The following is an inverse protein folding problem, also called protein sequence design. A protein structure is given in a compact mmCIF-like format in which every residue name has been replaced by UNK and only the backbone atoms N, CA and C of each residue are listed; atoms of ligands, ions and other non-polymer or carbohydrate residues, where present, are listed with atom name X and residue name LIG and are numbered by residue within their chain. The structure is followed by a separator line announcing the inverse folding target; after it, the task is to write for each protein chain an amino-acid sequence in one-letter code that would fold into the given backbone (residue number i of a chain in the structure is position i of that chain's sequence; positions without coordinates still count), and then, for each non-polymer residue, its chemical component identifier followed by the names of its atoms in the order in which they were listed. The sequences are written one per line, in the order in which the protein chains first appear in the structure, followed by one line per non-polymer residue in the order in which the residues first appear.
data_IF_097394433290
#
_entry.id   IF_097394433290
#
_cell.length_a   1.000
_cell.length_b   1.000
_cell.length_c   1.000
_cell.angle_alpha   90.00
_cell.angle_beta   90.00
_cell.angle_gamma   90.00
#
_symmetry.space_group_name_H-M   'P 1'
#
loop_
_entity.id
_entity.type
_entity.pdbx_description
1 polymer ?
#
# COMPACT_ATOMS: atom_id res chain seq x y z
N UNK A 1 17.79 0.31 -5.07
CA UNK A 1 16.70 1.18 -4.30
C UNK A 1 16.62 0.78 -2.78
N UNK A 2 16.87 2.19 -1.75
CA UNK A 2 17.12 1.14 -0.52
C UNK A 2 15.80 1.64 0.00
N UNK A 3 15.32 0.77 0.75
CA UNK A 3 13.63 0.65 1.41
C UNK A 3 12.70 -0.04 0.73
N UNK A 4 12.42 -0.87 0.09
CA UNK A 4 12.06 -1.47 -1.13
C UNK A 4 10.78 -2.43 0.11
N UNK A 5 11.08 -2.82 0.78
CA UNK A 5 10.62 -3.95 1.66
C UNK A 5 9.97 -3.41 2.96
N UNK A 6 8.55 -3.42 3.43
CA UNK A 6 8.12 -2.75 4.63
C UNK A 6 8.62 -3.71 5.52
N UNK A 7 8.97 -5.15 5.61
CA UNK A 7 9.45 -5.69 6.65
C UNK A 7 11.27 -6.09 6.73
N UNK A 8 11.76 -5.56 5.65
CA UNK A 8 12.84 -5.30 5.89
C UNK A 8 13.33 -6.48 4.99
N UNK A 9 14.50 -6.84 4.38
CA UNK A 9 15.30 -7.51 3.06
C UNK A 9 15.40 -8.93 3.29
N UNK A 10 15.48 -9.63 4.75
CA UNK A 10 15.71 -10.44 5.18
C UNK A 10 14.75 -11.28 6.23
N UNK A 11 13.67 -10.98 6.31
CA UNK A 11 12.25 -11.49 7.10
C UNK A 11 12.15 -12.62 8.39
N UNK A 12 13.15 -13.50 7.79
CA UNK A 12 12.69 -15.14 8.74
C UNK A 12 13.73 -14.63 9.78
N UNK A 13 12.85 -14.83 10.58
CA UNK A 13 13.50 -14.34 12.45
C UNK A 13 14.68 -13.30 12.00
N UNK A 14 13.96 -12.09 11.66
CA UNK A 14 14.61 -11.01 11.76
C UNK A 14 14.54 -10.09 13.16
N UNK A 15 15.45 -9.35 13.32
CA UNK A 15 15.39 -8.71 15.04
C UNK A 15 14.71 -7.29 14.16
N UNK A 16 13.97 -7.06 13.26
CA UNK A 16 13.65 -5.88 12.54
C UNK A 16 14.17 -4.27 12.47
N UNK A 17 15.36 -4.64 12.11
CA UNK A 17 16.29 -3.50 12.46
C UNK A 17 16.62 -2.48 11.32
N UNK A 18 16.06 -3.27 10.12
CA UNK A 18 15.85 -2.50 8.80
C UNK A 18 14.25 -2.51 7.82
N UNK A 19 13.55 -2.06 8.71
CA UNK A 19 12.07 -2.45 8.45
C UNK A 19 11.60 -1.15 8.40
N UNK A 20 10.66 -0.51 7.86
CA UNK A 20 10.14 0.76 7.46
C UNK A 20 9.76 1.95 8.34
N UNK A 21 9.17 0.76 9.73
CA UNK A 21 9.59 1.39 11.13
C UNK A 21 10.43 1.99 11.38
N UNK A 22 11.60 1.61 10.90
CA UNK A 22 13.21 1.81 11.37
C UNK A 22 13.71 3.12 10.60
N UNK A 23 13.13 3.12 9.32
CA UNK A 23 13.68 4.28 8.55
C UNK A 23 12.86 5.26 8.39
N UNK A 24 11.36 5.35 9.15
CA UNK A 24 10.73 6.46 9.44
C UNK A 24 11.09 7.32 10.82
N UNK A 25 11.97 6.95 11.81
CA UNK A 25 12.33 7.02 12.91
C UNK A 25 13.31 8.30 12.55
N UNK A 26 13.80 8.28 11.46
CA UNK A 26 14.66 9.54 11.13
C UNK A 26 14.26 10.83 10.92
N UNK A 27 12.60 10.78 11.01
CA UNK A 27 11.87 12.00 10.51
C UNK A 27 12.08 12.95 9.82
N UNK A 28 12.41 12.21 8.12
CA UNK A 28 12.86 13.28 7.48
C UNK A 28 12.27 14.53 6.65
N UNK A 29 12.57 15.71 6.39
CA UNK A 29 11.53 16.73 6.17
C UNK A 29 10.92 16.11 4.66
N UNK A 30 9.89 15.73 4.56
CA UNK A 30 9.25 15.57 3.07
C UNK A 30 8.58 16.88 2.25
N UNK A 31 8.54 18.15 2.31
CA UNK A 31 7.88 19.01 1.50
C UNK A 31 8.93 19.40 0.48
N UNK A 32 8.61 18.96 -0.88
CA UNK A 32 9.46 19.46 -2.09
C UNK A 32 10.37 18.34 -2.03
N UNK A 33 10.13 17.44 -1.89
CA UNK A 33 10.91 16.19 -1.88
C UNK A 33 10.33 14.91 -2.63
N UNK A 34 10.99 14.21 -3.25
CA UNK A 34 10.73 12.90 -4.19
C UNK A 34 10.39 11.76 -2.82
N UNK A 35 9.33 11.13 -2.86
CA UNK A 35 8.46 10.80 -1.93
C UNK A 35 7.75 9.40 -2.32
N UNK A 36 7.80 8.81 -1.08
CA UNK A 36 6.78 7.21 -1.57
C UNK A 36 6.32 7.74 -0.57
N UNK A 37 4.46 6.80 -0.56
CA UNK A 37 3.71 6.06 0.19
C UNK A 37 3.66 5.14 0.28
N UNK A 38 3.46 4.40 1.41
CA UNK A 38 2.88 3.08 2.31
C UNK A 38 1.87 3.23 2.22
N UNK A 39 0.76 2.12 1.48
CA UNK A 39 -0.26 2.21 2.02
C UNK A 39 -0.55 0.58 2.99
N UNK A 40 -0.76 0.35 3.77
CA UNK A 40 -1.09 -0.95 5.04
C UNK A 40 -2.52 -0.80 4.65
N UNK A 41 -3.13 -2.41 3.83
CA UNK A 41 -4.47 -2.65 3.78
C UNK A 41 -4.19 -4.29 4.90
N UNK A 42 -5.47 -3.81 5.72
CA UNK A 42 -5.75 -5.08 6.42
C UNK A 42 -7.05 -5.90 6.79
N UNK A 43 -6.79 -7.07 6.77
CA UNK A 43 -8.04 -8.05 6.80
C UNK A 43 -7.86 -9.03 8.38
N UNK A 44 -9.03 -8.84 8.97
CA UNK A 44 -9.44 -9.83 9.90
C UNK A 44 -10.01 -11.06 9.42
N UNK A 45 -9.85 -12.38 8.83
CA UNK A 45 -10.05 -13.31 8.21
C UNK A 45 -10.38 -13.98 9.28
N UNK A 46 -12.10 -13.88 9.83
CA UNK A 46 -12.93 -15.30 10.81
C UNK A 46 -13.14 -16.06 9.60
N UNK A 47 -12.96 -17.63 9.67
CA UNK A 47 -13.18 -18.50 9.33
C UNK A 47 -14.42 -19.34 9.05
N UNK A 48 -15.13 -19.86 8.28
CA UNK A 48 -16.39 -19.92 7.80
C UNK A 48 -16.63 -21.31 7.41
N UNK A 49 -17.46 -22.39 7.21
CA UNK A 49 -17.62 -23.17 6.87
C UNK A 49 -17.86 -23.45 5.28
N UNK A 50 -18.59 -21.89 4.36
CA UNK A 50 -18.48 -21.97 3.18
C UNK A 50 -16.88 -21.47 3.07
N UNK A 51 -15.97 -21.62 3.75
CA UNK A 51 -14.84 -21.25 2.75
C UNK A 51 -13.73 -22.69 2.89
N UNK A 52 -14.82 -23.98 3.08
CA UNK A 52 -14.59 -25.22 2.96
C UNK A 52 -14.97 -25.47 2.08
N UNK A 53 -14.03 -26.77 0.94
CA UNK A 53 -12.76 -27.33 0.93
C UNK A 53 -11.72 -25.95 0.43
N UNK A 54 -12.13 -25.18 -0.40
CA UNK A 54 -11.46 -23.84 -1.31
C UNK A 54 -13.00 -22.64 -1.15
N UNK A 55 -11.54 -21.68 -0.30
CA UNK A 55 -12.07 -20.33 0.03
C UNK A 55 -12.95 -20.01 -1.77
N UNK A 56 -14.11 -19.01 -1.32
CA UNK A 56 -14.84 -18.36 -2.31
C UNK A 56 -13.56 -16.97 -2.17
N UNK A 57 -13.26 -16.08 -3.62
CA UNK A 57 -12.97 -15.06 -3.98
C UNK A 57 -13.14 -13.88 -2.86
N UNK A 58 -12.37 -13.46 -2.18
CA UNK A 58 -12.60 -12.05 -1.40
C UNK A 58 -12.15 -10.79 -2.02
N UNK A 59 -12.78 -10.03 -2.27
CA UNK A 59 -12.35 -8.69 -2.90
C UNK A 59 -12.20 -7.65 -1.98
N UNK A 60 -10.80 -6.86 -2.15
CA UNK A 60 -10.15 -5.73 -1.22
C UNK A 60 -9.52 -4.84 -2.25
N UNK A 61 -10.33 -3.25 -2.39
CA UNK A 61 -9.99 -2.04 -3.57
C UNK A 61 -9.06 -1.26 -2.48
N UNK A 62 -8.43 -0.70 -2.96
CA UNK A 62 -7.64 0.59 -3.34
C UNK A 62 -7.72 1.32 -4.30
N UNK A 63 -8.36 2.93 -4.29
CA UNK A 63 -8.39 3.85 -5.90
C UNK A 63 -7.84 5.25 -5.13
N UNK A 64 -6.54 5.10 -6.24
CA UNK A 64 -6.00 6.57 -6.31
C UNK A 64 -6.56 7.12 -7.34
N UNK A 65 -6.85 8.63 -7.07
CA UNK A 65 -7.72 9.43 -7.57
C UNK A 65 -7.17 10.62 -7.94
N UNK A 66 -7.02 11.58 -8.87
CA UNK A 66 -6.57 12.43 -9.17
C UNK A 66 -7.67 13.55 -8.59
N UNK A 67 -6.81 14.40 -7.20
CA UNK A 67 -7.65 15.61 -6.89
C UNK A 67 -7.22 16.94 -6.78
N UNK A 68 -8.15 17.51 -7.87
CA UNK A 68 -7.42 18.91 -8.51
C UNK A 68 -6.26 18.51 -9.44
N UNK A 69 -5.99 18.19 -9.92
CA UNK A 69 -4.91 17.40 -10.64
C UNK A 69 -5.15 18.28 -12.07
N UNK A 70 -6.37 18.31 -12.19
CA UNK A 70 -6.78 18.63 -14.10
C UNK A 70 -8.16 20.18 -14.08
N UNK A 71 -7.79 20.80 -14.81
CA UNK A 71 -8.43 22.26 -14.72
C UNK A 71 -9.89 21.71 -15.35
N UNK A 72 -10.45 20.47 -15.78
CA UNK A 72 -11.56 20.06 -16.33
C UNK A 72 -11.77 18.40 -16.48
N UNK A 73 -12.82 17.95 -16.43
CA UNK A 73 -12.76 16.40 -16.05
C UNK A 73 -12.17 15.64 -16.90
N UNK A 74 -11.06 14.78 -16.84
CA UNK A 74 -10.02 13.94 -18.01
C UNK A 74 -10.78 13.42 -18.78
N UNK A 75 -11.80 12.56 -18.52
CA UNK A 75 -12.48 12.09 -19.52
C UNK A 75 -13.55 12.88 -20.79
N UNK A 76 -13.54 13.95 -20.83
CA UNK A 76 -14.19 14.73 -21.66
C UNK A 76 -14.13 14.21 -22.98
N UNK A 77 -13.08 13.77 -24.12
CA UNK A 77 -12.33 13.30 -25.34
C UNK A 77 -12.74 11.86 -25.46
N UNK A 78 -13.40 11.46 -24.22
CA UNK A 78 -13.27 10.01 -24.86
C UNK A 78 -14.83 9.84 -25.40
N UNK A 79 -14.66 8.92 -27.22
CA UNK A 79 -15.32 8.88 -27.93
C UNK A 79 -16.05 7.87 -27.50
N UNK A 80 -17.66 8.14 -27.80
CA UNK A 80 -18.63 7.22 -27.42
C UNK A 80 -18.41 5.82 -28.34
#
# INVERSE_FOLDING_TARGET
MDHQYAGGKYVMQSEGSDTLSQSVKANKPLVGKDIVTWFAAGFHHIPRIEDWPVISTEWKTIHIEPHNVFAHNPALTIAK
#
